data_IF_436029955246
#
_entry.id   IF_436029955246
#
_cell.length_a   1.000
_cell.length_b   1.000
_cell.length_c   1.000
_cell.angle_alpha   90.00
_cell.angle_beta   90.00
_cell.angle_gamma   90.00
#
_symmetry.space_group_name_H-M   'P 1'
#
loop_
_entity.id
_entity.type
_entity.pdbx_description
1 polymer ?
#
# COMPACT_ATOMS: atom_id res chain seq x y z
N UNK A 1 21.11 21.67 6.19
CA UNK A 1 21.07 23.04 6.62
C UNK A 1 20.57 22.59 7.68
N UNK A 2 20.62 22.29 9.38
CA UNK A 2 19.48 22.42 10.31
C UNK A 2 20.50 23.96 11.17
N UNK A 3 18.90 24.30 11.14
CA UNK A 3 18.43 25.57 12.33
C UNK A 3 19.09 25.28 13.62
N UNK A 4 19.84 25.73 13.76
CA UNK A 4 20.55 25.46 16.12
C UNK A 4 18.85 26.51 16.03
N UNK A 5 18.29 25.43 16.93
CA UNK A 5 17.24 26.34 18.07
C UNK A 5 18.34 26.05 19.61
N UNK A 6 18.03 27.51 19.92
CA UNK A 6 18.89 28.36 21.18
C UNK A 6 18.51 27.46 22.35
N UNK A 7 20.40 27.62 22.88
CA UNK A 7 20.57 26.83 24.50
C UNK A 7 20.07 27.72 25.49
N UNK A 8 19.54 28.65 25.40
CA UNK A 8 19.12 29.17 26.79
C UNK A 8 17.39 28.52 26.96
N UNK A 9 17.00 27.95 26.09
CA UNK A 9 15.49 27.50 26.83
C UNK A 9 15.74 26.68 27.76
N UNK A 10 16.73 25.43 28.13
CA UNK A 10 16.91 24.28 29.10
C UNK A 10 16.56 24.61 30.60
N UNK A 11 16.71 25.53 30.97
CA UNK A 11 16.47 25.69 32.20
C UNK A 11 15.34 26.16 33.09
N UNK A 12 14.38 26.52 32.77
CA UNK A 12 13.25 27.69 33.19
C UNK A 12 12.12 26.85 32.98
N UNK A 13 11.70 25.83 31.97
CA UNK A 13 9.94 25.40 31.92
C UNK A 13 9.72 23.91 31.76
N UNK A 14 9.93 23.46 33.08
CA UNK A 14 9.11 22.14 33.32
C UNK A 14 7.67 22.31 33.75
N UNK A 15 7.28 22.50 31.97
CA UNK A 15 5.76 23.00 31.83
C UNK A 15 5.69 21.45 30.27
N UNK A 16 5.42 20.46 30.71
CA UNK A 16 4.89 18.88 30.02
C UNK A 16 4.35 19.39 29.06
N UNK A 17 4.79 19.80 28.30
CA UNK A 17 3.79 19.75 26.80
C UNK A 17 3.96 17.83 26.52
N UNK A 18 2.90 17.54 26.77
CA UNK A 18 2.16 16.21 26.27
C UNK A 18 1.73 16.58 24.83
N UNK A 19 2.44 16.47 24.03
CA UNK A 19 1.93 16.11 22.63
C UNK A 19 1.06 14.99 22.50
N UNK A 20 -0.49 15.34 22.75
CA UNK A 20 -1.47 14.15 22.39
C UNK A 20 -1.60 13.94 20.86
N UNK A 21 -0.44 13.32 19.93
CA UNK A 21 -1.40 12.80 18.75
C UNK A 21 -2.22 12.25 18.72
N UNK A 22 -3.25 12.70 18.28
CA UNK A 22 -4.63 12.47 18.20
C UNK A 22 -4.25 11.43 16.86
N UNK A 23 -3.70 10.70 16.89
CA UNK A 23 -3.76 9.49 15.69
C UNK A 23 -5.06 9.06 15.25
N UNK A 24 -6.17 9.64 14.92
CA UNK A 24 -7.54 9.50 14.18
C UNK A 24 -6.84 7.93 13.19
N UNK A 25 -6.34 7.02 13.49
CA UNK A 25 -6.34 6.21 12.70
C UNK A 25 -7.43 5.91 12.22
N UNK A 26 -8.07 6.41 10.91
CA UNK A 26 -8.98 6.49 9.32
C UNK A 26 -7.87 5.31 8.67
N UNK A 27 -8.60 4.31 8.81
CA UNK A 27 -7.92 3.26 7.99
C UNK A 27 -8.45 3.09 6.31
N UNK A 28 -8.03 4.77 6.19
CA UNK A 28 -8.13 5.19 4.69
C UNK A 28 -6.82 3.87 4.24
N UNK A 29 -7.03 3.33 3.41
CA UNK A 29 -5.95 2.60 2.62
C UNK A 29 -4.91 3.59 2.15
N UNK A 30 -3.71 3.62 2.94
CA UNK A 30 -2.99 4.13 2.46
C UNK A 30 -1.53 3.51 1.08
N UNK A 31 -0.96 4.35 0.34
CA UNK A 31 -0.66 3.73 -0.49
C UNK A 31 1.29 3.29 -0.38
N UNK A 32 1.77 3.18 1.11
CA UNK A 32 2.97 2.68 1.65
C UNK A 32 2.18 1.49 1.90
N UNK A 33 1.29 1.41 3.06
CA UNK A 33 0.57 0.15 3.06
C UNK A 33 0.16 -1.13 1.62
N UNK A 34 -0.07 -0.71 0.62
CA UNK A 34 -0.63 -1.29 -1.10
C UNK A 34 0.67 -1.58 -1.10
N UNK A 35 2.00 -0.58 -1.45
CA UNK A 35 3.57 -1.05 -1.25
C UNK A 35 3.88 -2.40 -0.79
N UNK A 36 3.62 -2.07 0.45
CA UNK A 36 4.10 -3.22 1.81
C UNK A 36 3.04 -4.87 1.04
N UNK A 37 2.45 -4.25 0.85
CA UNK A 37 1.59 -5.69 0.86
C UNK A 37 2.01 -6.16 -1.12
N UNK A 38 2.00 -5.68 -1.38
CA UNK A 38 2.56 -5.61 -2.91
C UNK A 38 4.51 -6.34 -3.12
N UNK A 39 5.00 -6.04 -2.00
CA UNK A 39 6.52 -6.35 -1.93
C UNK A 39 6.14 -7.88 -1.92
N UNK A 40 5.35 -7.95 -0.67
CA UNK A 40 4.94 -10.14 -0.33
C UNK A 40 5.18 -11.18 -2.11
N UNK A 41 4.85 -10.43 -3.12
CA UNK A 41 4.86 -11.06 -4.37
C UNK A 41 5.96 -10.09 -5.33
N UNK A 42 6.56 -9.88 -4.86
CA UNK A 42 8.43 -9.89 -5.36
C UNK A 42 8.86 -11.08 -5.98
N UNK A 43 8.95 -12.08 -5.32
CA UNK A 43 9.43 -13.42 -6.09
C UNK A 43 8.60 -14.07 -7.05
N UNK A 44 6.93 -13.88 -6.90
CA UNK A 44 6.80 -14.02 -8.40
C UNK A 44 6.55 -13.70 -9.39
N UNK A 45 6.38 -11.99 -9.38
CA UNK A 45 6.74 -11.16 -10.30
C UNK A 45 8.03 -11.19 -11.02
N UNK A 46 8.98 -11.28 -10.50
CA UNK A 46 10.69 -11.42 -10.62
C UNK A 46 10.87 -12.69 -11.60
N UNK A 47 10.77 -13.93 -10.71
CA UNK A 47 10.95 -15.02 -11.16
C UNK A 47 9.88 -15.55 -12.05
N UNK A 48 8.93 -15.12 -12.74
CA UNK A 48 7.63 -15.64 -13.11
C UNK A 48 7.16 -17.16 -12.96
N UNK A 49 7.21 -17.39 -11.73
CA UNK A 49 6.95 -18.73 -10.83
C UNK A 49 5.43 -18.94 -11.29
N UNK A 50 5.30 -19.97 -12.57
CA UNK A 50 4.00 -19.84 -12.64
C UNK A 50 2.86 -19.22 -12.43
N UNK A 51 2.19 -19.60 -10.65
CA UNK A 51 1.73 -19.07 -10.03
C UNK A 51 1.57 -19.27 -8.95
N UNK A 52 0.94 -18.16 -8.06
CA UNK A 52 1.07 -18.00 -6.44
C UNK A 52 -0.22 -19.25 -6.52
N UNK A 53 1.00 -20.09 -5.24
CA UNK A 53 -0.46 -21.30 -4.67
C UNK A 53 -1.25 -20.41 -3.69
N UNK A 54 -2.01 -20.94 -3.91
CA UNK A 54 -3.40 -20.60 -2.46
C UNK A 54 -2.50 -20.83 -1.49
N UNK A 55 -2.88 -19.71 -0.60
CA UNK A 55 -2.53 -19.49 0.49
C UNK A 55 -0.78 -19.26 0.95
N UNK A 56 -0.16 -18.83 -0.26
CA UNK A 56 1.01 -18.03 -0.18
C UNK A 56 1.06 -16.27 0.22
N UNK A 57 2.17 -16.13 1.29
CA UNK A 57 2.33 -14.72 1.66
C UNK A 57 1.64 -13.64 0.71
N UNK A 58 1.79 -14.05 -0.70
CA UNK A 58 1.59 -13.19 -1.73
C UNK A 58 -0.03 -12.90 -1.59
N UNK A 59 -0.38 -14.36 -1.69
CA UNK A 59 -1.95 -14.33 -1.87
C UNK A 59 -2.88 -13.91 -0.67
N UNK A 60 -2.07 -14.31 0.60
CA UNK A 60 -2.79 -13.81 1.91
C UNK A 60 -2.70 -12.12 1.75
N UNK A 61 -1.69 -11.54 1.24
CA UNK A 61 -1.73 -10.10 1.25
C UNK A 61 -2.58 -9.37 0.25
N UNK A 62 -2.97 -10.53 -1.23
CA UNK A 62 -3.68 -10.06 -2.16
C UNK A 62 -5.37 -10.21 -1.48
N UNK A 63 -5.73 -11.33 -0.64
CA UNK A 63 -6.82 -11.32 -0.05
C UNK A 63 -6.77 -10.21 1.40
N UNK A 64 -5.86 -9.60 1.96
CA UNK A 64 -6.14 -7.88 2.74
C UNK A 64 -6.36 -7.11 1.62
N UNK A 65 -5.68 -7.16 0.59
CA UNK A 65 -6.06 -5.57 -0.67
C UNK A 65 -8.11 -6.12 -1.35
N UNK A 66 -8.11 -7.30 -0.99
CA UNK A 66 -9.40 -7.68 -0.92
C UNK A 66 -10.43 -7.32 -0.24
N UNK A 67 -9.99 -7.04 1.40
CA UNK A 67 -11.31 -6.22 2.55
C UNK A 67 -10.71 -5.13 2.33
N UNK A 68 -9.91 -3.86 1.57
CA UNK A 68 -9.61 -3.15 1.61
C UNK A 68 -11.11 -1.92 0.36
N UNK A 69 -11.33 -3.51 -0.71
CA UNK A 69 -12.24 -3.28 -1.90
C UNK A 69 -13.65 -3.26 -1.29
N UNK A 70 -14.01 -3.33 0.09
CA UNK A 70 -15.49 -3.63 0.24
C UNK A 70 -15.86 -2.84 0.73
N UNK A 71 -15.24 -1.52 0.84
CA UNK A 71 -15.87 -0.23 1.35
C UNK A 71 -15.51 0.88 -0.20
N UNK A 72 -16.36 1.40 -0.67
CA UNK A 72 -16.24 2.62 -1.81
C UNK A 72 -15.23 3.77 -1.63
N UNK A 73 -15.37 4.40 -0.53
CA UNK A 73 -14.25 4.76 -0.46
C UNK A 73 -12.34 4.62 -0.29
N UNK A 74 -12.25 3.06 0.68
CA UNK A 74 -11.43 2.79 0.31
C UNK A 74 -11.14 1.70 -0.75
N UNK A 75 -12.17 1.52 -1.95
CA UNK A 75 -12.10 1.01 -2.87
C UNK A 75 -11.43 1.74 -3.96
N UNK A 76 -11.51 3.07 -3.48
CA UNK A 76 -10.95 4.43 -4.98
C UNK A 76 -9.33 4.59 -4.53
N UNK A 77 -9.57 4.33 -2.89
CA UNK A 77 -7.88 5.15 -2.34
C UNK A 77 -7.00 3.38 -2.96
N UNK A 78 -7.69 2.64 -2.61
CA UNK A 78 -6.70 1.25 -2.88
C UNK A 78 -6.30 1.05 -4.44
N UNK A 79 -7.51 1.60 -5.45
CA UNK A 79 -7.30 1.71 -6.86
C UNK A 79 -5.89 2.59 -7.46
N UNK A 80 -6.33 3.78 -6.97
CA UNK A 80 -5.16 5.13 -6.64
C UNK A 80 -4.07 4.19 -6.44
N UNK A 81 -3.91 3.97 -5.29
CA UNK A 81 -2.07 3.23 -4.68
C UNK A 81 -1.95 1.97 -5.55
N UNK A 82 -2.98 1.10 -6.02
CA UNK A 82 -2.56 0.19 -6.44
C UNK A 82 -1.78 -0.02 -8.06
N UNK A 83 -2.76 0.65 -8.87
CA UNK A 83 -2.18 1.19 -10.13
C UNK A 83 -1.10 2.28 -10.10
N UNK A 84 -1.06 3.40 -8.94
CA UNK A 84 -0.24 4.53 -8.97
C UNK A 84 1.15 3.59 -8.49
N UNK A 85 1.65 2.92 -7.43
CA UNK A 85 2.71 1.93 -6.98
C UNK A 85 2.65 0.91 -7.98
N UNK A 86 2.04 -0.03 -9.04
CA UNK A 86 2.59 -0.51 -10.07
C UNK A 86 3.57 -0.11 -10.90
N UNK A 87 3.08 1.20 -11.48
CA UNK A 87 3.20 2.01 -12.23
C UNK A 87 4.58 2.66 -12.49
N UNK A 88 4.76 3.11 -10.95
CA UNK A 88 5.68 4.00 -10.71
C UNK A 88 7.08 2.93 -9.94
N UNK A 89 6.60 1.90 -9.75
CA UNK A 89 8.26 0.92 -8.91
C UNK A 89 8.40 -0.17 -9.72
N UNK A 90 7.55 -0.68 -10.57
CA UNK A 90 7.99 -1.69 -11.38
C UNK A 90 7.75 -1.52 -12.73
N UNK A 91 8.92 -2.53 -13.74
CA UNK A 91 8.83 -2.56 -14.98
C UNK A 91 7.27 -3.17 -15.67
N UNK A 92 7.14 -2.32 -16.89
CA UNK A 92 5.19 -2.63 -17.51
C UNK A 92 5.49 -4.45 -17.40
N UNK A 93 6.61 -5.08 -17.71
CA UNK A 93 5.97 -6.68 -17.77
C UNK A 93 5.58 -6.96 -16.18
N UNK A 94 6.56 -6.01 -15.20
CA UNK A 94 6.42 -6.72 -14.04
C UNK A 94 4.88 -6.43 -13.26
N UNK A 95 4.54 -5.05 -13.62
CA UNK A 95 3.22 -4.10 -13.04
C UNK A 95 2.07 -5.08 -14.02
N UNK A 96 2.15 -5.38 -15.61
CA UNK A 96 1.13 -6.57 -15.87
C UNK A 96 1.13 -8.12 -15.26
N UNK A 97 2.03 -8.36 -14.78
CA UNK A 97 1.93 -9.77 -13.35
C UNK A 97 1.60 -9.14 -12.71
N UNK A 98 1.49 -8.13 -11.63
CA UNK A 98 1.01 -7.70 -10.53
C UNK A 98 -0.41 -7.48 -11.22
N UNK A 99 -1.21 -6.85 -12.03
CA UNK A 99 -2.75 -7.27 -12.74
C UNK A 99 -3.42 -8.56 -12.94
N UNK A 100 -2.73 -9.50 -12.83
CA UNK A 100 -2.78 -10.83 -13.14
C UNK A 100 -3.35 -11.62 -11.73
N UNK A 101 -2.75 -11.63 -10.34
CA UNK A 101 -2.39 -11.92 -8.98
C UNK A 101 -3.96 -11.92 -8.43
N UNK A 102 -4.12 -10.51 -8.34
CA UNK A 102 -6.08 -11.27 -7.71
C UNK A 102 -6.44 -11.94 -8.26
N UNK A 103 -6.43 -12.46 -9.39
CA UNK A 103 -7.32 -13.61 -10.39
C UNK A 103 -7.04 -14.82 -9.98
N UNK A 104 -5.57 -14.83 -9.73
CA UNK A 104 -4.97 -16.52 -9.24
C UNK A 104 -4.89 -16.25 -7.90
N UNK A 105 -5.05 -15.26 -7.44
CA UNK A 105 -5.74 -15.50 -6.20
C UNK A 105 -6.87 -15.63 -5.31
N UNK A 106 -7.86 -16.02 -6.55
CA UNK A 106 -9.36 -15.48 -6.11
C UNK A 106 -10.26 -14.78 -5.47
N UNK A 107 -8.87 -13.41 -5.51
CA UNK A 107 -9.95 -12.07 -4.97
C UNK A 107 -9.95 -11.38 -5.82
N UNK A 108 -11.55 -10.83 -5.86
CA UNK A 108 -11.97 -9.63 -6.43
C UNK A 108 -11.80 -8.41 -5.54
N UNK A 109 -10.96 -7.18 -6.75
CA UNK A 109 -10.87 -5.43 -5.86
C UNK A 109 -11.96 -5.04 -6.55
N UNK A 110 -12.76 -5.36 -6.80
CA UNK A 110 -13.91 -4.49 -7.63
C UNK A 110 -13.38 -3.35 -8.35
N UNK A 111 -12.73 -3.31 -9.18
CA UNK A 111 -11.92 -2.47 -10.12
C UNK A 111 -10.80 -3.65 -11.21
N UNK A 112 -11.01 -2.51 -12.48
CA UNK A 112 -10.01 -3.47 -13.25
C UNK A 112 -8.05 -3.04 -12.86
N UNK A 113 -7.62 -4.01 -12.74
CA UNK A 113 -6.29 -4.04 -12.56
C UNK A 113 -5.26 -3.86 -13.84
N UNK A 114 -5.80 -2.68 -14.68
CA UNK A 114 -4.80 -2.83 -15.82
C UNK A 114 -4.22 -1.13 -15.56
N UNK A 115 -2.99 -1.25 -15.65
CA UNK A 115 -1.84 -0.35 -16.04
C UNK A 115 -2.17 0.98 -16.05
N UNK A 116 -3.59 0.93 -17.19
CA UNK A 116 -4.30 1.86 -17.99
C UNK A 116 -5.76 2.61 -17.24
N UNK A 117 -5.80 1.69 -15.95
CA UNK A 117 -7.43 1.80 -15.29
C UNK A 117 -7.08 3.47 -14.73
N UNK A 118 -8.58 3.59 -15.18
CA UNK A 118 -9.01 5.34 -14.18
C UNK A 118 -9.82 4.74 -13.31
N UNK A 119 -9.11 5.09 -11.82
CA UNK A 119 -10.03 4.97 -10.80
C UNK A 119 -10.87 6.33 -10.75
N UNK A 120 -12.24 5.87 -11.33
CA UNK A 120 -13.27 6.85 -11.05
C UNK A 120 -14.25 6.20 -9.86
#
# INVERSE_FOLDING_TARGET
MMKMVSLRVVIGSWLLVIVVVDTVVVLAVDCITVAALLSTCSEFVNNETKYPYLGSSCCKAMTTLGYFAYNDIDRHALCFCFIGVINATYTPDEANAFCTLPGFCGVSLGFLTDPTTECG
#
